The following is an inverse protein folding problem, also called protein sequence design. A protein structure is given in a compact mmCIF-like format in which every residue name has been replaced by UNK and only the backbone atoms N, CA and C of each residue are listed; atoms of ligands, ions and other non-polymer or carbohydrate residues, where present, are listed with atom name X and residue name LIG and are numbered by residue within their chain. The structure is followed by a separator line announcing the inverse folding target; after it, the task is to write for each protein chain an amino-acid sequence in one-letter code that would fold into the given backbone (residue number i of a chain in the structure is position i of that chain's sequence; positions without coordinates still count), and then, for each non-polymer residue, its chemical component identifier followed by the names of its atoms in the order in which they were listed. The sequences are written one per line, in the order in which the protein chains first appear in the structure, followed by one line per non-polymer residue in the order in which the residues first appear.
data_IF_073801097969
#
_entry.id   IF_073801097969
#
_cell.length_a   1.000
_cell.length_b   1.000
_cell.length_c   1.000
_cell.angle_alpha   90.00
_cell.angle_beta   90.00
_cell.angle_gamma   90.00
#
_symmetry.space_group_name_H-M   'P 1'
#
loop_
_entity.id
_entity.type
_entity.pdbx_description
1 polymer ?
#
# COMPACT_ATOMS: atom_id res chain seq x y z
N UNK A 1 -35.79 -15.06 -14.19
CA UNK A 1 -35.40 -14.42 -12.55
C UNK A 1 -34.09 -14.80 -12.41
N UNK A 2 -32.92 -14.48 -13.08
CA UNK A 2 -31.54 -15.12 -12.82
C UNK A 2 -31.54 -14.52 -11.08
N UNK A 3 -31.38 -15.44 -10.35
CA UNK A 3 -30.93 -15.22 -8.88
C UNK A 3 -29.53 -13.84 -8.62
N UNK A 4 -29.90 -12.97 -8.45
CA UNK A 4 -28.86 -11.96 -8.22
C UNK A 4 -27.49 -12.81 -6.66
N UNK A 5 -26.20 -13.05 -7.88
CA UNK A 5 -25.77 -13.70 -6.96
C UNK A 5 -24.49 -13.64 -6.19
N UNK A 6 -24.28 -13.71 -4.60
CA UNK A 6 -24.01 -12.87 -3.59
C UNK A 6 -22.69 -12.69 -3.71
N UNK A 7 -21.86 -11.68 -3.91
CA UNK A 7 -20.69 -11.01 -3.99
C UNK A 7 -20.50 -11.40 -2.35
N UNK A 8 -18.85 -11.13 -2.83
CA UNK A 8 -18.11 -11.48 -1.77
C UNK A 8 -17.17 -10.49 -1.68
N UNK A 9 -16.60 -9.24 -0.90
CA UNK A 9 -15.99 -7.88 -0.17
C UNK A 9 -14.61 -7.71 0.80
N UNK A 10 -13.69 -7.87 0.21
CA UNK A 10 -12.62 -7.93 0.65
C UNK A 10 -12.03 -6.28 0.65
N UNK A 11 -11.67 -5.56 2.12
CA UNK A 11 -11.10 -4.52 2.00
C UNK A 11 -10.29 -4.29 2.90
N UNK A 12 -9.28 -3.76 2.75
CA UNK A 12 -8.30 -3.77 3.67
C UNK A 12 -8.25 -2.65 4.69
N UNK A 13 -7.44 -2.81 5.34
CA UNK A 13 -7.81 -1.61 6.98
C UNK A 13 -6.41 -0.93 6.99
N UNK A 14 -6.87 -0.05 5.89
CA UNK A 14 -5.83 0.87 5.29
C UNK A 14 -6.16 2.16 5.06
N UNK A 15 -5.59 2.89 6.04
CA UNK A 15 -5.69 4.70 5.80
C UNK A 15 -6.06 5.31 4.74
N UNK A 16 -6.67 6.29 4.14
CA UNK A 16 -6.74 7.03 3.17
C UNK A 16 -5.61 8.25 3.60
N UNK A 17 -5.04 8.44 2.53
CA UNK A 17 -3.73 9.29 2.65
C UNK A 17 -3.71 10.52 1.22
N UNK A 18 -3.35 11.54 1.73
CA UNK A 18 -3.27 12.79 0.75
C UNK A 18 -2.14 12.94 0.18
N UNK A 19 -1.68 12.95 -1.00
CA UNK A 19 -0.61 13.52 -2.11
C UNK A 19 0.08 14.83 -1.41
N UNK A 20 1.42 15.22 -1.64
CA UNK A 20 1.80 16.47 -2.23
C UNK A 20 1.36 16.82 -3.74
N UNK A 21 1.03 17.95 -4.19
CA UNK A 21 0.76 18.21 -5.74
C UNK A 21 1.39 19.01 -6.54
N UNK A 22 2.69 19.40 -5.41
CA UNK A 22 3.72 19.90 -5.94
C UNK A 22 5.01 18.78 -6.68
N UNK A 23 6.18 19.41 -7.44
CA UNK A 23 7.43 18.42 -7.89
C UNK A 23 6.67 16.96 -8.48
N UNK A 24 5.83 17.24 -9.67
CA UNK A 24 5.19 16.15 -10.67
C UNK A 24 4.55 15.57 -9.94
N UNK A 25 3.98 15.56 -8.46
CA UNK A 25 3.16 15.31 -7.34
C UNK A 25 3.93 14.04 -6.72
N UNK A 26 3.22 13.26 -5.73
CA UNK A 26 3.52 12.51 -4.66
C UNK A 26 3.13 11.26 -4.48
N UNK A 27 2.43 10.78 -6.19
CA UNK A 27 1.18 9.81 -5.86
C UNK A 27 1.45 8.56 -6.11
N UNK A 28 3.06 8.12 -6.13
CA UNK A 28 3.54 6.40 -5.71
C UNK A 28 4.22 6.50 -4.21
N UNK A 29 4.67 7.17 -3.66
CA UNK A 29 5.19 7.77 -2.42
C UNK A 29 4.22 7.80 -1.70
N UNK A 30 3.28 8.47 -2.15
CA UNK A 30 1.62 8.15 -0.96
C UNK A 30 0.95 6.76 -0.84
N UNK A 31 1.04 6.35 -2.26
CA UNK A 31 0.49 5.17 -1.93
C UNK A 31 1.65 4.15 -1.15
N UNK A 32 2.67 4.33 -1.38
CA UNK A 32 3.58 3.61 -0.11
C UNK A 32 3.42 3.86 1.38
N UNK A 33 3.43 5.11 1.14
CA UNK A 33 3.08 5.41 2.60
C UNK A 33 1.76 4.80 3.36
N UNK A 34 0.70 5.12 2.39
CA UNK A 34 -0.70 4.36 2.73
C UNK A 34 -0.59 2.38 3.46
N UNK A 35 0.04 2.39 2.47
CA UNK A 35 -0.34 0.70 2.20
C UNK A 35 1.09 0.57 3.43
N UNK A 36 2.29 1.06 3.61
CA UNK A 36 2.90 0.92 4.89
C UNK A 36 2.31 0.61 5.70
N UNK A 37 1.39 1.39 6.45
CA UNK A 37 0.89 1.37 7.82
C UNK A 37 0.29 0.01 7.75
N UNK A 38 -0.62 -0.46 6.51
CA UNK A 38 -1.15 -1.85 6.91
C UNK A 38 -0.18 -2.87 7.44
N UNK A 39 0.76 -2.28 7.23
CA UNK A 39 2.62 -3.53 7.24
C UNK A 39 3.09 -2.78 8.79
N UNK A 40 2.63 -1.97 9.65
CA UNK A 40 3.09 -1.46 10.64
C UNK A 40 4.28 -0.32 10.16
N UNK A 41 4.26 0.62 9.20
CA UNK A 41 5.14 0.81 9.12
C UNK A 41 4.55 2.49 8.59
N UNK A 42 5.20 3.46 9.37
CA UNK A 42 5.01 4.99 8.96
C UNK A 42 6.47 4.92 8.11
N UNK A 43 6.18 5.68 6.43
CA UNK A 43 7.31 5.90 5.89
C UNK A 43 6.81 7.49 4.95
N UNK A 44 7.64 8.82 5.09
CA UNK A 44 7.67 9.83 4.80
C UNK A 44 7.49 9.95 3.17
N UNK A 45 6.70 10.78 2.64
CA UNK A 45 6.65 10.84 1.40
C UNK A 45 7.89 11.25 0.77
N UNK A 46 8.50 12.40 1.55
CA UNK A 46 9.94 12.75 1.20
C UNK A 46 11.14 11.96 0.99
N UNK A 47 10.63 10.98 2.29
CA UNK A 47 11.52 9.94 2.43
C UNK A 47 11.88 8.81 1.22
N UNK A 48 10.67 8.54 1.22
CA UNK A 48 10.51 8.08 -0.74
C UNK A 48 11.05 7.92 -1.48
N UNK A 49 10.47 9.61 -1.63
CA UNK A 49 11.38 10.32 -3.01
C UNK A 49 13.24 10.52 -3.00
N UNK A 50 13.50 10.22 -1.48
CA UNK A 50 14.98 10.49 -1.47
C UNK A 50 15.81 9.33 -1.42
N UNK A 51 14.94 8.38 -1.74
CA UNK A 51 15.68 6.81 -1.79
C UNK A 51 16.44 7.08 -3.07
N UNK A 52 16.02 7.16 -4.04
CA UNK A 52 16.47 7.25 -5.55
C UNK A 52 16.64 8.71 -6.04
N UNK A 53 16.50 9.19 -5.30
CA UNK A 53 16.66 10.90 -5.92
C UNK A 53 15.24 11.63 -6.93
N UNK A 54 14.28 10.78 -7.13
CA UNK A 54 13.81 10.85 -8.26
C UNK A 54 11.81 10.69 -7.84
N UNK A 55 10.86 10.90 -8.74
CA UNK A 55 9.27 10.23 -8.51
C UNK A 55 9.61 8.78 -8.57
N UNK A 56 8.89 8.44 -7.42
CA UNK A 56 8.37 6.67 -7.49
C UNK A 56 7.47 5.75 -8.87
N UNK A 57 8.15 6.17 -9.61
CA UNK A 57 7.46 5.58 -11.09
C UNK A 57 7.29 4.01 -11.23
N UNK A 58 6.31 3.30 -11.29
CA UNK A 58 5.79 2.21 -11.49
C UNK A 58 6.06 1.76 -12.73
N UNK A 59 7.20 1.74 -13.79
CA UNK A 59 7.86 1.28 -15.12
C UNK A 59 9.06 0.60 -15.16
N UNK A 60 9.14 -0.18 -16.36
CA UNK A 60 10.73 -0.88 -16.15
C UNK A 60 12.16 0.05 -15.97
N UNK A 61 12.20 1.35 -16.12
CA UNK A 61 13.39 1.83 -15.88
C UNK A 61 13.19 3.05 -15.10
N UNK A 62 11.98 2.50 -13.91
CA UNK A 62 11.44 3.11 -12.64
C UNK A 62 12.61 2.93 -11.54
N UNK A 63 12.24 3.63 -10.45
CA UNK A 63 13.15 3.03 -9.28
C UNK A 63 12.24 2.60 -8.27
N UNK A 64 11.43 1.85 -8.59
CA UNK A 64 9.99 1.47 -7.41
C UNK A 64 10.72 -0.33 -7.08
N UNK A 65 10.85 -1.08 -7.60
CA UNK A 65 11.91 -1.86 -7.46
C UNK A 65 12.53 -1.73 -5.83
N UNK A 66 13.78 -1.03 -6.30
CA UNK A 66 15.01 -0.97 -5.14
C UNK A 66 14.50 -0.19 -4.19
N UNK A 67 13.42 0.49 -4.33
CA UNK A 67 12.22 1.40 -3.10
C UNK A 67 11.46 0.65 -2.43
N UNK A 68 11.33 -0.23 -3.23
CA UNK A 68 10.24 -1.38 -2.24
C UNK A 68 11.43 -2.08 -1.56
N UNK A 69 12.79 -2.73 -2.22
CA UNK A 69 13.51 -3.58 -1.37
C UNK A 69 14.30 -2.98 -0.25
N UNK A 70 14.78 -1.52 -0.31
CA UNK A 70 15.12 -0.66 0.49
C UNK A 70 14.20 -0.47 1.80
N UNK A 71 12.47 -0.24 1.59
CA UNK A 71 11.62 -0.20 2.65
C UNK A 71 11.26 -1.37 3.54
N UNK A 72 11.99 -3.00 2.89
CA UNK A 72 11.60 -3.77 3.61
C UNK A 72 10.69 -4.35 2.68
N UNK A 73 10.37 -4.09 2.12
CA UNK A 73 8.47 -4.94 1.50
C UNK A 73 8.96 -6.30 0.78
N UNK A 74 8.10 -7.26 0.76
CA UNK A 74 7.98 -8.31 0.00
C UNK A 74 6.67 -7.91 -1.41
N UNK A 75 7.19 -7.98 -2.72
CA UNK A 75 6.57 -7.34 -3.73
C UNK A 75 6.75 -8.56 -4.88
N UNK A 76 5.42 -8.14 -5.41
CA UNK A 76 4.97 -8.89 -6.53
C UNK A 76 5.10 -7.89 -7.87
N UNK A 77 5.85 -7.73 -8.88
CA UNK A 77 5.78 -6.79 -9.99
C UNK A 77 4.72 -7.30 -10.82
N UNK A 78 4.22 -6.67 -11.55
CA UNK A 78 3.06 -7.23 -12.76
C UNK A 78 3.82 -7.36 -13.96
N UNK A 79 4.03 -8.57 -14.91
CA UNK A 79 4.83 -8.43 -15.84
C UNK A 79 4.55 -8.21 -17.29
N UNK A 80 4.06 -7.05 -17.29
CA UNK A 80 3.59 -6.42 -18.33
C UNK A 80 4.25 -6.64 -19.89
N UNK A 81 5.63 -6.88 -19.52
CA UNK A 81 6.19 -7.23 -21.05
C UNK A 81 5.77 -8.90 -21.40
N UNK A 82 5.22 -9.80 -20.71
CA UNK A 82 5.43 -11.01 -20.89
C UNK A 82 3.93 -11.59 -21.07
N UNK A 83 2.55 -10.02 -21.04
CA UNK A 83 1.34 -10.34 -21.05
C UNK A 83 0.96 -9.78 -22.70
N UNK A 84 0.38 -10.76 -23.00
CA UNK A 84 -0.51 -10.15 -24.68
C UNK A 84 -1.24 -9.26 -24.03
N UNK A 85 -1.49 -8.04 -25.19
CA UNK A 85 -2.26 -6.89 -25.58
C UNK A 85 -3.64 -7.23 -26.22
N UNK A 86 -5.06 -6.88 -25.79
CA UNK A 86 -4.82 -6.08 -24.25
C UNK A 86 -4.99 -7.03 -23.14
N UNK A 87 -3.72 -6.07 -21.94
CA UNK A 87 -3.81 -6.72 -20.87
C UNK A 87 -4.90 -6.15 -19.94
N UNK A 88 -5.62 -5.69 -19.70
CA UNK A 88 -6.69 -5.32 -18.90
C UNK A 88 -7.11 -6.50 -17.94
N UNK A 89 -7.76 -7.41 -18.66
CA UNK A 89 -8.53 -8.26 -17.98
C UNK A 89 -7.77 -9.22 -17.19
N UNK A 90 -6.49 -9.45 -18.00
CA UNK A 90 -5.58 -10.66 -17.10
C UNK A 90 -4.78 -9.40 -15.85
N UNK A 91 -4.67 -8.35 -15.96
CA UNK A 91 -4.26 -7.73 -15.12
C UNK A 91 -5.16 -7.36 -13.63
N UNK A 92 -6.24 -7.34 -14.01
CA UNK A 92 -7.77 -6.98 -13.13
C UNK A 92 -7.70 -8.67 -12.54
N UNK A 93 -7.71 -9.82 -13.31
CA UNK A 93 -7.26 -10.65 -12.19
C UNK A 93 -6.27 -11.43 -11.73
N UNK A 94 -5.10 -10.53 -12.20
CA UNK A 94 -4.09 -10.46 -10.83
C UNK A 94 -4.28 -9.59 -9.80
N UNK A 95 -4.50 -8.13 -10.18
CA UNK A 95 -5.26 -7.50 -8.91
C UNK A 95 -6.25 -8.14 -8.32
N UNK A 96 -7.25 -9.00 -8.57
CA UNK A 96 -8.13 -9.77 -7.65
C UNK A 96 -7.16 -11.03 -7.09
N UNK A 97 -6.56 -11.97 -7.43
CA UNK A 97 -6.07 -12.90 -7.08
C UNK A 97 -5.32 -12.20 -5.52
N UNK A 98 -4.69 -10.96 -5.52
CA UNK A 98 -3.67 -10.64 -5.00
C UNK A 98 -4.70 -9.89 -3.68
N UNK A 99 -5.70 -9.18 -3.87
CA UNK A 99 -6.32 -8.29 -3.14
C UNK A 99 -7.38 -9.65 -2.01
N UNK A 100 -7.97 -10.71 -2.80
CA UNK A 100 -8.54 -11.44 -1.83
C UNK A 100 -7.88 -12.71 -0.91
N UNK A 101 -6.43 -12.53 -1.05
CA UNK A 101 -5.66 -13.08 -0.24
C UNK A 101 -5.03 -11.68 0.62
N UNK A 102 -5.63 -10.55 0.38
CA UNK A 102 -5.32 -9.37 1.51
C UNK A 102 -3.74 -8.85 1.20
N UNK A 103 -3.49 -8.86 -0.02
CA UNK A 103 -1.90 -8.27 -0.65
C UNK A 103 -2.78 -7.10 -1.24
N UNK A 104 -2.08 -5.75 -0.68
CA UNK A 104 -2.79 -4.56 -1.17
C UNK A 104 -2.11 -4.41 -2.26
N UNK A 105 -2.83 -3.24 -3.60
CA UNK A 105 -1.62 -3.61 -4.50
C UNK A 105 -2.08 -1.77 -4.52
N UNK A 106 -0.48 -1.41 -5.93
CA UNK A 106 0.05 0.11 -6.17
C UNK A 106 -0.65 -0.38 -7.79
N UNK A 107 -1.85 1.03 -8.69
CA UNK A 107 -1.90 0.72 -10.02
C UNK A 107 -1.25 2.00 -10.51
N UNK A 108 -1.37 2.08 -11.65
CA UNK A 108 -1.73 3.13 -12.55
C UNK A 108 -2.84 3.27 -13.35
N UNK A 109 -3.47 4.37 -13.27
CA UNK A 109 -4.35 5.30 -14.45
C UNK A 109 -3.70 6.61 -15.41
N UNK A 110 -4.45 6.43 -16.06
CA UNK A 110 -4.67 7.56 -17.23
C UNK A 110 -5.73 8.58 -16.24
N UNK A 111 -5.37 9.64 -16.56
CA UNK A 111 -6.48 11.17 -15.75
C UNK A 111 -6.61 11.97 -16.48
N UNK A 112 -7.40 12.92 -17.18
CA UNK A 112 -7.88 13.80 -18.06
C UNK A 112 -7.85 15.29 -17.83
N UNK A 113 -7.36 15.13 -16.51
CA UNK A 113 -7.09 16.92 -15.53
C UNK A 113 -5.86 16.92 -15.24
N UNK A 114 -4.66 16.09 -15.98
CA UNK A 114 -3.57 16.51 -15.31
C UNK A 114 -3.24 17.60 -16.32
N UNK A 115 -2.09 18.52 -16.60
CA UNK A 115 -1.10 19.14 -17.17
C UNK A 115 -0.08 18.64 -17.78
N UNK A 116 0.16 17.29 -17.49
CA UNK A 116 0.92 16.22 -17.38
C UNK A 116 0.44 14.92 -18.48
N UNK A 117 0.76 15.28 -19.70
CA UNK A 117 0.48 13.82 -20.24
C UNK A 117 0.92 12.78 -20.69
N UNK A 118 1.32 11.78 -19.98
CA UNK A 118 2.28 11.06 -20.74
C UNK A 118 1.81 9.50 -21.33
N UNK A 119 1.98 8.64 -22.11
CA UNK A 119 1.77 7.79 -23.01
C UNK A 119 1.55 6.63 -22.25
N UNK A 120 1.94 6.09 -20.70
CA UNK A 120 2.16 5.33 -19.81
C UNK A 120 0.59 5.18 -19.45
N UNK A 121 1.38 6.35 -18.14
CA UNK A 121 0.30 7.01 -17.49
C UNK A 121 0.24 7.59 -16.92
N UNK A 122 -0.91 8.35 -16.14
CA UNK A 122 -0.78 9.96 -15.12
C UNK A 122 -0.54 9.52 -13.43
N UNK A 123 -1.32 8.83 -13.14
CA UNK A 123 -1.41 8.61 -11.62
C UNK A 123 -1.28 7.30 -11.00
N UNK A 124 -1.01 7.25 -10.07
CA UNK A 124 -0.53 6.14 -9.40
C UNK A 124 -1.88 6.02 -7.73
N UNK A 125 -1.89 4.70 -7.84
CA UNK A 125 -3.08 5.06 -6.61
C UNK A 125 -2.63 3.22 -5.84
N UNK A 126 -3.52 3.36 -4.95
CA UNK A 126 -3.56 2.17 -4.16
C UNK A 126 -4.77 1.47 -3.95
N UNK A 127 -4.61 0.22 -4.50
CA UNK A 127 -5.88 -0.53 -4.48
C UNK A 127 -5.77 -1.31 -3.21
N UNK A 128 -7.39 -1.02 -2.34
CA UNK A 128 -7.23 -1.76 -1.47
C UNK A 128 -8.21 -2.93 -0.81
N UNK A 129 -8.86 -2.75 -2.04
CA UNK A 129 -10.19 -4.01 -1.90
C UNK A 129 -10.77 -4.13 -3.39
N UNK A 130 -11.24 -5.33 -3.14
CA UNK A 130 -12.18 -5.78 -4.51
C UNK A 130 -13.49 -6.24 -4.20
N UNK A 131 -14.66 -6.29 -4.44
CA UNK A 131 -15.97 -6.95 -4.88
C UNK A 131 -16.46 -7.66 -5.88
N UNK A 132 -16.29 -9.27 -5.81
CA UNK A 132 -16.47 -10.12 -6.38
C UNK A 132 -17.38 -11.07 -6.78
N UNK A 133 -17.42 -12.09 -7.57
CA UNK A 133 -18.58 -13.12 -7.56
C UNK A 133 -17.88 -14.52 -7.45
N UNK A 134 -18.09 -15.38 -6.95
CA UNK A 134 -18.04 -16.92 -7.31
C UNK A 134 -16.79 -17.83 -7.10
N UNK A 135 -15.15 -17.12 -7.88
CA UNK A 135 -13.95 -17.44 -8.01
C UNK A 135 -13.17 -16.26 -8.32
N UNK A 136 -11.67 -16.31 -7.32
CA UNK A 136 -10.48 -15.66 -8.17
C UNK A 136 -9.82 -15.88 -9.10
N UNK A 137 -9.84 -16.86 -10.31
CA UNK A 137 -9.38 -17.07 -11.48
C UNK A 137 -9.85 -16.59 -12.52
N UNK A 138 -10.75 -15.80 -12.48
CA UNK A 138 -11.70 -14.97 -13.64
C UNK A 138 -11.84 -13.77 -13.80
N UNK A 139 -11.58 -12.88 -14.81
CA UNK A 139 -12.52 -11.58 -15.06
C UNK A 139 -13.51 -11.54 -14.93
N UNK A 140 -14.43 -11.20 -14.64
CA UNK A 140 -15.58 -10.86 -14.33
C UNK A 140 -15.97 -9.53 -14.52
N UNK A 141 -17.08 -8.81 -15.54
CA UNK A 141 -17.03 -7.40 -15.21
C UNK A 141 -17.99 -6.63 -14.39
N UNK A 142 -18.41 -7.90 -13.38
CA UNK A 142 -18.91 -7.40 -12.26
C UNK A 142 -18.33 -7.21 -11.47
N UNK A 143 -17.27 -7.64 -10.79
CA UNK A 143 -16.25 -7.50 -10.17
C UNK A 143 -16.15 -5.73 -10.25
N UNK A 144 -15.98 -5.00 -8.75
CA UNK A 144 -15.43 -3.65 -8.36
C UNK A 144 -14.11 -3.42 -7.30
N UNK A 145 -13.50 -3.01 -8.24
CA UNK A 145 -12.15 -2.40 -7.27
C UNK A 145 -12.71 -1.26 -6.70
N UNK A 146 -11.45 -1.30 -5.26
CA UNK A 146 -11.79 -0.42 -4.15
C UNK A 146 -10.17 0.16 -4.26
N UNK A 147 -10.81 1.56 -4.07
CA UNK A 147 -9.05 2.39 -4.00
C UNK A 147 -9.08 3.86 -3.60
N UNK A 148 -8.37 4.42 -3.13
CA UNK A 148 -8.12 5.99 -2.78
C UNK A 148 -7.60 6.75 -4.01
N UNK A 149 -7.84 7.70 -4.25
CA UNK A 149 -7.16 8.45 -5.54
C UNK A 149 -6.25 9.36 -4.54
N UNK A 150 -5.81 9.52 -3.94
CA UNK A 150 -4.91 10.28 -3.14
C UNK A 150 -4.96 12.30 -2.91
N UNK A 151 -6.05 12.48 -3.74
CA UNK A 151 -6.75 13.67 -3.51
C UNK A 151 -7.39 14.19 -2.30
N UNK A 152 -8.17 13.41 -2.18
CA UNK A 152 -9.11 13.20 -0.74
C UNK A 152 -9.17 12.11 -0.01
N UNK A 153 -9.81 11.78 0.99
CA UNK A 153 -10.11 10.77 1.85
C UNK A 153 -11.25 9.91 1.39
N UNK A 154 -11.82 9.84 0.15
CA UNK A 154 -13.02 9.21 -0.13
C UNK A 154 -12.49 7.92 -0.54
N UNK A 155 -13.12 6.43 -0.23
CA UNK A 155 -12.83 5.26 -0.80
C UNK A 155 -14.03 5.42 -2.49
N UNK A 156 -12.79 5.08 -3.19
CA UNK A 156 -13.73 5.01 -4.51
C UNK A 156 -13.91 3.57 -4.69
N UNK A 157 -15.19 3.64 -5.56
CA UNK A 157 -15.35 1.75 -5.75
C UNK A 157 -16.30 1.77 -7.38
N UNK A 158 -15.13 1.04 -8.20
CA UNK A 158 -15.75 1.31 -9.64
C UNK A 158 -15.48 -0.52 -10.32
N UNK A 159 -16.71 -0.74 -10.68
CA UNK A 159 -17.10 -1.61 -11.57
C UNK A 159 -15.96 -1.80 -12.83
N UNK A 160 -15.35 -3.02 -13.19
CA UNK A 160 -14.39 -3.15 -13.99
C UNK A 160 -15.14 -3.30 -15.41
N UNK A 161 -15.97 -3.85 -16.02
CA UNK A 161 -16.79 -3.78 -17.09
C UNK A 161 -17.60 -2.38 -17.59
N UNK A 162 -17.25 -1.68 -16.79
CA UNK A 162 -17.58 -0.24 -16.89
C UNK A 162 -16.80 0.16 -18.27
N UNK A 163 -17.71 1.07 -18.95
CA UNK A 163 -16.85 1.46 -19.81
C UNK A 163 -16.09 2.56 -19.89
N UNK A 164 -16.19 3.33 -18.30
CA UNK A 164 -15.44 4.37 -18.16
C UNK A 164 -14.62 3.77 -17.13
N UNK A 165 -14.18 2.48 -16.67
CA UNK A 165 -13.24 2.11 -16.08
C UNK A 165 -11.68 1.69 -16.60
N UNK A 166 -12.02 1.03 -17.71
CA UNK A 166 -10.94 0.55 -18.83
C UNK A 166 -10.98 1.62 -20.12
N UNK A 167 -10.01 2.53 -20.05
CA UNK A 167 -10.01 2.96 -21.60
C UNK A 167 -8.12 3.12 -22.50
N UNK A 168 -8.64 3.73 -23.57
CA UNK A 168 -7.28 3.81 -24.20
C UNK A 168 -7.34 5.30 -23.56
N UNK A 169 -5.65 5.91 -23.68
CA UNK A 169 -5.38 7.30 -23.42
C UNK A 169 -6.04 8.27 -23.84
N UNK A 170 -6.49 7.99 -25.00
CA UNK A 170 -7.36 9.24 -25.76
C UNK A 170 -9.02 9.21 -25.52
N UNK A 171 -9.24 8.01 -25.39
CA UNK A 171 -10.69 8.11 -24.57
C UNK A 171 -10.86 8.43 -23.21
N UNK A 172 -10.00 7.60 -22.71
CA UNK A 172 -10.07 8.67 -20.49
C UNK A 172 -10.37 9.94 -20.63
N UNK A 173 -11.65 10.02 -20.51
CA UNK A 173 -11.98 11.40 -19.84
C UNK A 173 -12.62 10.81 -18.33
N UNK A 174 -11.92 10.04 -17.55
CA UNK A 174 -12.24 10.40 -15.81
C UNK A 174 -10.87 11.02 -15.04
N UNK A 175 -11.57 11.99 -14.38
CA UNK A 175 -10.71 13.55 -13.13
C UNK A 175 -9.92 12.51 -12.26
N UNK A 176 -9.28 13.28 -10.98
CA UNK A 176 -8.94 12.99 -10.07
C UNK A 176 -10.28 12.29 -9.14
N UNK A 177 -11.04 12.81 -9.19
CA UNK A 177 -12.07 12.87 -8.55
C UNK A 177 -13.08 11.54 -8.52
N UNK A 178 -12.94 10.93 -9.78
CA UNK A 178 -12.88 9.05 -10.03
C UNK A 178 -11.96 8.71 -10.44
N UNK A 179 -10.46 8.65 -9.84
CA UNK A 179 -9.28 7.83 -9.86
C UNK A 179 -9.33 7.40 -11.53
N UNK A 180 -9.38 7.97 -12.50
CA UNK A 180 -8.93 7.78 -13.85
C UNK A 180 -9.52 6.39 -13.96
N UNK A 181 -8.53 5.91 -15.48
CA UNK A 181 -9.17 4.98 -16.06
C UNK A 181 -7.86 4.04 -16.19
N UNK A 182 -8.03 3.11 -15.51
CA UNK A 182 -6.94 1.32 -16.19
C UNK A 182 -6.93 1.89 -17.79
N UNK A 183 -5.42 1.63 -17.84
CA UNK A 183 -5.20 1.63 -19.23
C UNK A 183 -5.53 -0.03 -20.02
N UNK A 184 -6.04 0.01 -21.42
CA UNK A 184 -7.05 -0.77 -21.95
C UNK A 184 -5.27 -1.74 -22.80
N UNK A 185 -4.39 -1.16 -22.84
CA UNK A 185 -3.21 -1.86 -24.01
C UNK A 185 -2.25 -2.56 -22.74
N UNK A 186 -1.56 -1.51 -22.04
CA UNK A 186 -0.71 -1.61 -20.64
C UNK A 186 -1.17 -1.60 -19.84
N UNK A 187 -0.83 -2.51 -18.74
CA UNK A 187 -0.95 -2.03 -17.47
C UNK A 187 0.33 -1.97 -16.41
N UNK A 188 0.41 -1.25 -15.12
CA UNK A 188 1.71 -1.20 -14.55
C UNK A 188 1.31 -1.70 -12.92
N UNK A 189 1.50 -2.02 -12.24
CA UNK A 189 1.17 -2.26 -10.96
C UNK A 189 2.25 -3.15 -9.98
N UNK A 190 2.36 -3.23 -8.54
CA UNK A 190 3.06 -3.72 -7.73
C UNK A 190 1.65 -4.54 -6.64
N UNK A 191 1.90 -5.71 -6.49
CA UNK A 191 1.42 -6.17 -5.19
C UNK A 191 2.05 -5.89 -4.06
N UNK A 192 1.72 -5.74 -2.77
CA UNK A 192 2.82 -5.84 -1.72
C UNK A 192 2.32 -6.92 -0.83
N UNK A 193 3.37 -8.27 -0.82
CA UNK A 193 2.63 -9.18 -0.31
C UNK A 193 3.38 -9.43 1.48
N UNK A 194 3.65 -8.34 1.73
CA UNK A 194 3.98 -8.49 2.94
C UNK A 194 5.82 -7.47 3.33
N UNK A 195 5.95 -7.85 4.44
CA UNK A 195 7.38 -7.29 4.89
C UNK A 195 8.02 -8.29 4.48
N UNK A 196 9.83 -7.98 4.85
CA UNK A 196 10.62 -8.94 4.27
C UNK A 196 10.97 -9.80 6.06
N UNK A 197 10.58 -10.98 5.77
CA UNK A 197 10.33 -11.60 6.69
C UNK A 197 10.68 -13.26 6.77
N UNK A 198 11.78 -13.75 5.97
CA UNK A 198 12.21 -14.80 5.32
C UNK A 198 11.80 -15.71 6.47
N UNK A 199 11.78 -15.53 7.71
CA UNK A 199 11.45 -16.99 8.43
C UNK A 199 10.33 -17.20 9.06
N UNK A 200 9.55 -16.24 8.38
CA UNK A 200 7.93 -15.80 9.17
C UNK A 200 7.82 -15.64 10.55
N UNK A 201 9.03 -14.94 11.04
CA UNK A 201 9.32 -14.90 12.58
C UNK A 201 8.38 -14.08 13.65
N UNK A 202 8.11 -12.78 12.68
CA UNK A 202 6.92 -11.62 13.11
C UNK A 202 5.40 -12.13 12.90
N UNK A 203 4.42 -11.65 13.96
CA UNK A 203 3.56 -11.54 13.69
C UNK A 203 2.51 -10.35 12.89
N UNK A 204 1.74 -10.46 12.20
CA UNK A 204 0.99 -9.47 11.46
C UNK A 204 0.96 -8.12 12.49
N UNK A 205 1.95 -7.07 12.08
CA UNK A 205 1.40 -5.33 12.61
C UNK A 205 0.51 -4.19 11.85
N UNK A 206 -0.22 -3.84 12.10
CA UNK A 206 -0.51 -2.62 11.50
C UNK A 206 -0.86 -1.50 12.43
N UNK A 207 -0.35 -0.36 11.93
CA UNK A 207 -0.46 1.26 12.48
C UNK A 207 -1.39 2.25 11.56
N UNK A 208 -1.47 2.85 12.80
CA UNK A 208 -3.05 4.18 12.22
C UNK A 208 -2.18 5.22 13.12
N UNK A 209 -2.19 6.47 12.50
CA UNK A 209 -1.66 7.60 12.96
C UNK A 209 -2.47 8.48 12.73
N UNK A 210 -2.42 9.36 13.87
CA UNK A 210 -3.49 10.65 13.82
C UNK A 210 -3.68 11.48 13.25
N UNK A 211 -3.01 11.75 11.82
CA UNK A 211 -2.92 12.79 10.74
C UNK A 211 -3.17 11.69 9.31
N UNK A 212 -4.26 12.19 8.49
CA UNK A 212 -4.52 11.47 6.93
C UNK A 212 -3.61 12.15 6.16
N UNK A 213 -2.70 13.20 5.92
CA UNK A 213 -2.17 14.40 5.64
C UNK A 213 -0.58 14.83 6.08
N UNK A 214 0.59 14.50 5.68
CA UNK A 214 1.93 14.71 5.77
C UNK A 214 1.80 16.15 5.83
N UNK A 215 2.88 17.23 6.11
CA UNK A 215 2.92 18.37 6.36
C UNK A 215 3.91 18.69 5.40
N UNK A 216 4.10 19.21 3.99
CA UNK A 216 4.51 18.83 2.81
C UNK A 216 5.81 19.98 2.94
N UNK A 217 6.74 19.17 3.11
CA UNK A 217 8.22 19.05 3.85
C UNK A 217 8.71 19.97 2.45
N UNK A 218 8.76 19.38 1.36
CA UNK A 218 9.59 19.74 0.22
C UNK A 218 9.04 21.08 -0.37
N UNK A 219 7.99 21.83 0.28
CA UNK A 219 7.09 23.49 0.54
C UNK A 219 7.86 24.23 1.58
N UNK A 220 8.60 23.50 2.54
CA UNK A 220 9.51 24.01 3.58
C UNK A 220 8.17 23.99 4.95
N UNK A 221 7.32 23.09 4.85
CA UNK A 221 6.60 22.91 6.01
C UNK A 221 7.61 22.66 7.29
N UNK A 222 6.77 22.38 8.46
CA UNK A 222 7.73 21.52 9.94
C UNK A 222 7.45 20.42 9.95
N UNK A 223 8.07 19.66 10.07
CA UNK A 223 7.40 17.91 10.70
C UNK A 223 7.02 18.18 11.74
N UNK A 224 5.75 17.60 11.97
CA UNK A 224 4.89 17.13 13.00
C UNK A 224 5.71 16.01 13.71
N UNK A 225 5.07 15.69 15.19
CA UNK A 225 4.75 14.68 16.00
C UNK A 225 3.39 14.18 15.62
N UNK A 226 2.88 13.03 15.34
CA UNK A 226 1.25 12.47 15.29
C UNK A 226 1.39 11.05 16.61
N UNK A 227 0.55 11.08 16.67
CA UNK A 227 0.41 9.64 17.72
C UNK A 227 0.21 8.38 16.70
N UNK A 228 1.01 7.44 16.83
CA UNK A 228 0.92 5.96 16.51
C UNK A 228 -0.29 4.83 17.36
N UNK A 229 -1.38 4.27 16.72
CA UNK A 229 -1.72 3.28 17.51
C UNK A 229 -1.54 1.90 16.82
N UNK A 230 -0.62 1.07 17.21
CA UNK A 230 -0.39 -0.24 16.66
C UNK A 230 -1.53 -1.11 17.17
N UNK A 231 -1.79 -2.37 15.86
CA UNK A 231 -2.62 -3.10 16.69
C UNK A 231 -1.67 -4.72 15.97
N UNK A 232 -1.94 -5.49 16.50
CA UNK A 232 -1.36 -6.73 16.68
C UNK A 232 -2.11 -8.08 16.42
N UNK A 233 -1.85 -8.98 15.09
CA UNK A 233 -2.93 -9.64 15.33
C UNK A 233 -2.56 -11.15 15.24
N UNK A 234 -2.98 -12.37 15.36
CA UNK A 234 -2.90 -13.56 15.34
C UNK A 234 -2.09 -14.09 16.04
N UNK A 235 -2.58 -13.50 17.60
CA UNK A 235 -2.08 -13.97 18.96
C UNK A 235 -1.99 -15.12 19.38
N UNK A 236 -1.46 -15.72 19.90
CA UNK A 236 -1.47 -16.97 20.56
C UNK A 236 -1.59 -16.42 22.37
N UNK A 237 -2.82 -16.59 22.85
CA UNK A 237 -3.31 -16.45 23.70
C UNK A 237 -2.86 -17.19 24.86
N UNK A 238 -1.86 -16.45 26.19
CA UNK A 238 -1.01 -16.57 27.08
C UNK A 238 0.32 -16.93 27.18
N UNK A 239 0.60 -16.22 25.59
CA UNK A 239 2.46 -16.41 25.25
C UNK A 239 2.40 -15.04 25.67
N UNK A 240 3.55 -14.79 25.27
CA UNK A 240 4.48 -13.37 25.69
C UNK A 240 5.02 -12.96 24.13
N UNK A 241 4.69 -11.73 24.03
CA UNK A 241 4.71 -10.90 23.21
C UNK A 241 5.99 -9.78 23.62
N UNK A 242 6.65 -9.20 22.47
CA UNK A 242 7.34 -7.72 22.48
C UNK A 242 7.10 -6.95 21.07
N UNK A 243 6.65 -5.75 21.36
CA UNK A 243 6.71 -5.13 20.10
C UNK A 243 7.88 -4.19 20.06
N UNK A 244 8.69 -4.07 18.69
CA UNK A 244 9.94 -3.46 18.47
C UNK A 244 9.56 -2.13 17.80
N UNK A 245 10.30 -1.13 18.32
CA UNK A 245 10.20 0.07 17.30
C UNK A 245 11.46 0.49 16.91
N UNK A 246 11.25 0.62 15.49
CA UNK A 246 12.83 1.20 15.06
C UNK A 246 12.56 2.68 14.13
N UNK A 247 13.64 3.60 14.22
CA UNK A 247 13.42 4.87 13.83
C UNK A 247 13.78 4.73 12.55
N UNK A 248 14.19 3.70 11.46
CA UNK A 248 14.48 4.01 10.58
C UNK A 248 14.44 2.29 9.94
N UNK A 249 14.19 2.17 9.24
CA UNK A 249 14.56 1.16 8.19
C UNK A 249 16.13 0.31 7.84
N UNK A 250 16.75 0.99 8.23
CA UNK A 250 18.26 0.59 8.21
C UNK A 250 18.49 -0.27 9.48
N UNK A 251 17.51 -0.14 10.22
CA UNK A 251 17.90 -0.77 12.14
C UNK A 251 16.76 -2.22 12.16
N UNK A 252 15.76 -2.41 10.79
CA UNK A 252 14.84 -3.85 10.95
C UNK A 252 15.76 -4.50 10.59
N UNK A 253 15.60 -5.84 10.97
CA UNK A 253 16.45 -7.07 10.64
C UNK A 253 15.66 -7.25 9.09
N UNK A 254 16.54 -7.66 8.30
CA UNK A 254 15.65 -8.65 7.16
C UNK A 254 15.30 -9.58 7.31
N UNK A 255 16.54 -10.45 7.89
CA UNK A 255 15.99 -11.75 8.44
C UNK A 255 16.63 -12.19 9.44
N UNK A 256 16.21 -13.21 9.68
CA UNK A 256 16.30 -13.88 11.49
C UNK A 256 15.14 -14.45 12.58
N UNK A 257 15.62 -15.18 13.16
CA UNK A 257 14.69 -15.83 13.91
C UNK A 257 14.35 -14.41 15.37
N UNK A 258 13.05 -14.91 16.07
CA UNK A 258 13.18 -14.21 17.25
C UNK A 258 14.21 -13.23 17.86
N UNK A 259 15.20 -13.85 18.12
CA UNK A 259 16.77 -13.68 19.17
C UNK A 259 17.09 -12.75 18.10
N UNK A 260 17.16 -12.28 16.49
CA UNK A 260 17.66 -11.92 15.91
C UNK A 260 16.94 -10.65 16.29
N UNK A 261 15.73 -10.34 16.24
CA UNK A 261 15.11 -9.37 16.17
C UNK A 261 14.72 -9.19 17.69
N UNK A 262 15.27 -9.42 18.79
CA UNK A 262 15.10 -9.13 20.41
C UNK A 262 17.07 -8.83 20.36
N UNK A 263 17.49 -8.98 19.62
CA UNK A 263 18.83 -8.67 19.81
C UNK A 263 18.93 -7.69 19.18
N UNK A 264 18.56 -6.99 18.13
CA UNK A 264 18.10 -5.98 17.34
C UNK A 264 19.07 -4.59 17.66
N UNK A 265 18.99 -3.87 16.75
CA UNK A 265 19.30 -2.17 17.32
C UNK A 265 17.89 -1.50 17.40
N UNK A 266 16.48 -2.07 17.55
CA UNK A 266 15.48 -1.33 17.72
C UNK A 266 15.16 -0.33 18.88
N UNK A 267 15.06 1.06 18.64
CA UNK A 267 14.58 2.31 19.40
C UNK A 267 14.03 2.05 20.92
N UNK A 268 12.81 1.07 20.94
CA UNK A 268 12.44 0.94 21.94
C UNK A 268 11.55 -0.49 22.06
N UNK A 269 11.14 -0.74 23.43
CA UNK A 269 10.09 -2.26 23.19
C UNK A 269 9.39 -2.20 24.25
N UNK A 270 8.32 -2.77 24.09
CA UNK A 270 6.83 -2.86 24.79
C UNK A 270 6.62 -4.63 25.08
N UNK A 271 6.50 -5.03 26.17
CA UNK A 271 6.34 -6.51 26.16
C UNK A 271 5.03 -6.35 26.90
N UNK A 272 4.28 -7.43 26.16
CA UNK A 272 3.04 -7.85 27.09
C UNK A 272 2.46 -9.31 26.73
N UNK A 273 1.81 -9.92 27.54
CA UNK A 273 1.25 -11.40 27.26
C UNK A 273 0.18 -10.59 26.89
N UNK A 274 -0.26 -11.82 25.80
CA UNK A 274 -1.81 -11.83 24.68
C UNK A 274 -2.54 -12.26 25.31
N UNK A 275 -4.03 -11.60 25.78
CA UNK A 275 -4.76 -12.45 26.08
C UNK A 275 -5.97 -12.45 25.47
N UNK A 276 -5.68 -11.89 24.35
CA UNK A 276 -6.84 -12.41 23.15
C UNK A 276 -5.81 -12.90 21.60
N UNK A 277 -6.53 -12.91 20.47
CA UNK A 277 -5.81 -13.27 19.12
C UNK A 277 -5.16 -11.95 18.98
N UNK A 278 -5.79 -10.30 19.26
CA UNK A 278 -5.40 -9.20 19.07
C UNK A 278 -5.19 -8.71 20.14
N UNK A 279 -4.05 -7.66 20.06
CA UNK A 279 -3.31 -6.26 20.48
C UNK A 279 -3.09 -4.92 20.18
N UNK A 280 -3.88 -4.00 21.29
CA UNK A 280 -3.69 -2.95 20.90
C UNK A 280 -3.00 -1.99 21.56
N UNK A 281 -1.85 -1.17 21.24
CA UNK A 281 -0.48 -0.37 22.03
C UNK A 281 -0.67 0.91 21.18
N UNK A 282 -0.32 2.11 21.79
CA UNK A 282 -0.10 3.29 21.59
C UNK A 282 1.39 3.67 22.15
N UNK A 283 1.70 4.17 20.66
CA UNK A 283 3.11 4.88 20.88
C UNK A 283 3.39 5.70 22.08
N UNK A 284 3.57 6.09 22.96
CA UNK A 284 3.96 6.92 23.96
C UNK A 284 5.16 8.30 23.30
N UNK A 285 5.70 7.83 22.46
CA UNK A 285 6.67 8.72 22.04
C UNK A 285 6.18 9.45 20.94
N UNK A 286 5.38 9.02 20.32
CA UNK A 286 5.16 9.39 19.23
C UNK A 286 5.68 9.36 17.78
N UNK A 287 5.08 9.93 16.69
CA UNK A 287 5.97 9.28 14.96
C UNK A 287 5.82 10.78 14.45
N UNK A 288 7.70 10.97 13.99
CA UNK A 288 7.58 12.23 13.43
C UNK A 288 7.15 12.35 11.89
N UNK A 289 6.56 13.11 11.20
CA UNK A 289 6.14 12.71 9.62
C UNK A 289 7.16 12.76 9.04
N UNK A 290 8.42 13.53 9.45
CA UNK A 290 8.95 13.38 8.15
C UNK A 290 10.22 12.47 8.08
N UNK A 291 10.28 11.07 9.04
CA UNK A 291 11.07 9.81 8.93
C UNK A 291 10.49 8.70 8.67
N UNK A 292 10.69 7.75 8.89
CA UNK A 292 10.02 6.59 8.79
C UNK A 292 10.08 5.46 10.25
N UNK A 293 8.97 4.73 10.68
CA UNK A 293 8.93 4.42 11.73
C UNK A 293 8.40 2.96 11.60
N UNK A 294 9.24 2.35 12.07
CA UNK A 294 8.58 0.46 11.89
C UNK A 294 8.39 -0.05 13.37
N UNK A 295 7.18 -1.13 12.92
CA UNK A 295 6.65 -1.85 14.25
C UNK A 295 6.85 -3.39 13.63
N UNK A 296 7.42 -4.01 14.55
CA UNK A 296 7.92 -5.53 14.46
C UNK A 296 7.02 -6.23 15.61
N UNK A 297 6.37 -7.12 15.72
CA UNK A 297 6.16 -7.46 16.83
C UNK A 297 6.11 -9.17 16.59
N UNK A 298 7.27 -9.82 17.79
CA UNK A 298 8.07 -11.18 18.32
C UNK A 298 7.41 -12.02 19.50
N UNK A 299 7.22 -12.99 19.29
CA UNK A 299 7.07 -14.07 20.23
C UNK A 299 8.50 -13.78 21.07
N UNK A 300 8.51 -13.97 22.55
CA UNK A 300 9.47 -13.71 23.89
C UNK A 300 9.33 -14.87 24.26
#
# INVERSE_FOLDING_TARGET
MSGEKEKKRVILDIEPRTQWENGHGFCGETALQSIGLYYGCWISQQLTRSINEGELLITDDGNDADTLETLLFKFEKWNFKEEAQPQFQRHCMWLKKHLVQRHPCIIAVYIADTEEIDDDYDHIMPAIGIQYSESDDKYDPQDALLFYNLFDLKLLERQLGTNDMVKTRRTCKSTTDTGGCLPQQINYGYAILGIKDEQKTTVPVRLKVSMSHEPNLSTGASPVIMQGTIAVFTLVRGRNYAILRYNSYKQVPESGDNEAFLRSNYHSRHEFRAESDTYSYVDPEGIPSNGSTYYRCVPI
#
